data_IF_022262039089
#
_entry.id   IF_022262039089
#
_cell.length_a   1.000
_cell.length_b   1.000
_cell.length_c   1.000
_cell.angle_alpha   90.00
_cell.angle_beta   90.00
_cell.angle_gamma   90.00
#
_symmetry.space_group_name_H-M   'P 1'
#
loop_
_entity.id
_entity.type
_entity.pdbx_description
1 polymer ?
#
# COMPACT_ATOMS: atom_id res chain seq x y z
N UNK A 1 16.41 25.93 31.41
CA UNK A 1 16.39 25.68 30.06
C UNK A 1 15.36 26.35 29.22
N UNK A 2 15.83 26.68 28.22
CA UNK A 2 14.98 27.58 26.73
C UNK A 2 14.11 26.48 26.56
N UNK A 3 12.63 27.14 26.92
CA UNK A 3 11.22 26.15 25.80
C UNK A 3 11.39 26.91 24.79
N UNK A 4 11.40 25.43 23.69
CA UNK A 4 11.40 25.82 22.66
C UNK A 4 10.25 25.40 22.18
N UNK A 5 8.96 25.99 22.14
CA UNK A 5 7.72 26.21 21.74
C UNK A 5 7.77 26.11 20.28
N UNK A 6 7.59 24.53 20.03
CA UNK A 6 7.35 24.06 18.65
C UNK A 6 5.39 24.00 19.20
N UNK A 7 5.13 23.74 17.40
CA UNK A 7 3.94 23.85 17.22
C UNK A 7 3.17 22.64 18.31
N UNK A 8 1.82 23.12 19.33
CA UNK A 8 1.43 21.63 20.22
C UNK A 8 1.16 20.56 19.21
N UNK A 9 1.11 18.98 19.38
CA UNK A 9 0.94 18.31 18.81
C UNK A 9 -0.83 17.97 18.94
N UNK A 10 -1.38 17.95 17.59
CA UNK A 10 -3.01 17.90 16.69
C UNK A 10 -3.46 16.47 17.52
N UNK A 11 -4.07 16.75 18.17
CA UNK A 11 -5.33 15.80 19.08
C UNK A 11 -5.79 15.42 18.08
N UNK A 12 -6.19 13.49 18.11
CA UNK A 12 -6.84 12.98 17.41
C UNK A 12 -7.99 13.58 16.45
N UNK A 13 -8.63 14.25 16.68
CA UNK A 13 -9.94 14.97 16.26
C UNK A 13 -9.81 16.05 15.53
N UNK A 14 -8.77 16.78 15.52
CA UNK A 14 -7.97 17.75 14.60
C UNK A 14 -7.22 17.36 13.36
N UNK A 15 -7.23 16.02 12.97
CA UNK A 15 -6.91 15.64 11.70
C UNK A 15 -7.71 15.12 10.77
N UNK A 16 -7.48 15.52 9.79
CA UNK A 16 -7.99 15.18 8.27
C UNK A 16 -8.60 13.87 8.69
N UNK A 17 -10.37 13.41 7.92
CA UNK A 17 -10.66 12.07 8.10
C UNK A 17 -9.81 11.64 6.77
N UNK A 18 -9.59 10.50 6.68
CA UNK A 18 -8.83 9.83 5.62
C UNK A 18 -9.06 9.64 4.42
N UNK A 19 -10.46 10.15 3.69
CA UNK A 19 -11.04 10.52 2.66
C UNK A 19 -11.06 11.94 1.86
N UNK A 20 -10.23 12.96 3.12
CA UNK A 20 -10.31 14.10 2.61
C UNK A 20 -8.50 14.13 2.36
N UNK A 21 -7.94 13.46 2.42
CA UNK A 21 -6.14 13.41 2.07
C UNK A 21 -6.21 13.55 0.72
N UNK A 22 -5.12 14.31 0.31
CA UNK A 22 -3.67 13.83 -1.15
C UNK A 22 -3.63 12.31 -0.94
N UNK A 23 -3.79 11.73 -1.46
CA UNK A 23 -3.60 9.82 -1.88
C UNK A 23 -1.90 9.81 -1.61
N UNK A 24 -1.21 10.14 -2.51
CA UNK A 24 0.16 10.34 -2.52
C UNK A 24 0.90 11.35 -3.51
N UNK A 25 1.94 11.82 -2.89
CA UNK A 25 3.07 12.65 -3.21
C UNK A 25 4.21 12.33 -3.52
N UNK A 26 4.55 11.99 -4.49
CA UNK A 26 6.30 11.85 -5.00
C UNK A 26 6.90 13.00 -5.14
N UNK A 27 7.88 13.03 -4.62
CA UNK A 27 9.07 13.69 -4.81
C UNK A 27 10.55 13.28 -4.82
N UNK A 28 11.03 13.30 -6.21
CA UNK A 28 12.38 12.97 -6.21
C UNK A 28 14.10 14.79 -6.37
N UNK A 29 15.11 14.21 -6.19
CA UNK A 29 15.99 15.24 -6.54
C UNK A 29 15.39 16.94 -5.35
N UNK A 30 15.07 16.65 -4.27
CA UNK A 30 14.71 17.50 -3.38
C UNK A 30 15.19 17.52 -2.17
N UNK A 31 15.02 18.35 -0.70
CA UNK A 31 15.21 18.35 0.40
C UNK A 31 13.40 18.78 0.80
N UNK A 32 13.53 17.43 1.92
CA UNK A 32 12.56 17.33 3.06
C UNK A 32 12.67 18.14 4.04
N UNK A 33 12.35 19.18 4.79
CA UNK A 33 11.75 19.43 5.95
C UNK A 33 10.51 19.89 6.59
N UNK A 34 10.43 20.30 8.11
CA UNK A 34 9.62 20.74 8.28
C UNK A 34 9.35 22.12 8.25
N UNK A 35 8.32 22.78 8.08
CA UNK A 35 7.91 24.23 8.54
C UNK A 35 6.00 24.37 9.65
N UNK A 36 6.44 24.63 10.83
CA UNK A 36 5.09 24.60 11.33
C UNK A 36 4.38 23.53 11.30
N UNK A 37 3.52 23.09 10.76
CA UNK A 37 2.88 21.67 10.85
C UNK A 37 2.53 21.23 9.21
N UNK A 38 3.53 21.68 8.41
CA UNK A 38 3.90 21.20 7.00
C UNK A 38 4.98 20.56 7.15
N UNK A 39 5.20 20.00 5.71
CA UNK A 39 6.45 19.79 5.13
C UNK A 39 6.45 20.37 3.96
N UNK A 40 8.25 20.75 3.91
CA UNK A 40 8.43 22.08 2.91
C UNK A 40 9.32 20.99 2.31
N UNK A 41 9.24 20.96 0.52
CA UNK A 41 9.44 20.26 -0.63
C UNK A 41 10.66 21.57 -1.59
N UNK A 42 12.15 20.95 -0.87
CA UNK A 42 12.69 21.85 -1.76
C UNK A 42 13.62 21.41 -2.98
N UNK A 43 13.05 21.84 -4.10
CA UNK A 43 13.42 21.19 -5.28
C UNK A 43 14.31 22.69 -6.22
N UNK A 44 14.63 22.23 -7.65
CA UNK A 44 15.29 23.52 -8.73
C UNK A 44 14.37 24.26 -8.85
N UNK A 45 12.86 24.24 -8.75
CA UNK A 45 11.65 24.60 -8.89
C UNK A 45 11.48 26.11 -7.96
N UNK A 46 11.90 25.42 -6.87
CA UNK A 46 11.89 26.42 -5.33
C UNK A 46 11.22 25.26 -4.11
N UNK A 47 10.64 26.06 -3.19
CA UNK A 47 10.04 25.55 -1.85
C UNK A 47 8.11 25.50 -2.34
N UNK A 48 7.80 23.68 -2.29
CA UNK A 48 6.24 23.78 -1.70
C UNK A 48 6.06 23.71 -0.50
N UNK A 49 5.35 24.32 0.28
CA UNK A 49 4.77 23.58 1.43
C UNK A 49 3.68 22.85 1.01
N UNK A 50 3.38 21.73 2.12
CA UNK A 50 2.27 21.05 1.83
C UNK A 50 1.84 20.18 3.02
N UNK A 51 0.73 20.67 3.61
CA UNK A 51 0.26 20.08 5.42
C UNK A 51 0.11 18.96 5.27
N UNK A 52 1.09 18.15 6.25
CA UNK A 52 1.37 16.94 6.84
C UNK A 52 -0.20 15.95 6.71
N UNK A 53 -1.02 16.72 7.28
CA UNK A 53 -1.79 15.86 7.83
C UNK A 53 -2.66 15.93 6.43
N UNK A 54 -2.59 16.75 5.63
CA UNK A 54 -3.62 16.48 4.36
C UNK A 54 -2.87 15.52 3.58
N UNK A 55 -1.75 14.75 3.45
CA UNK A 55 -0.79 13.72 2.94
C UNK A 55 -1.25 12.49 3.38
N UNK A 56 -1.68 11.15 2.69
CA UNK A 56 -1.40 9.90 3.24
C UNK A 56 -0.72 9.12 2.95
N UNK A 57 0.20 9.01 1.96
CA UNK A 57 1.60 8.72 1.76
C UNK A 57 2.41 9.43 0.71
N UNK A 58 3.60 9.76 1.69
CA UNK A 58 4.87 10.53 1.31
C UNK A 58 5.63 9.17 0.44
N UNK A 59 6.14 9.49 -1.02
CA UNK A 59 6.79 8.84 -1.56
C UNK A 59 8.04 9.47 -2.03
N UNK A 60 9.31 8.79 -1.79
CA UNK A 60 10.77 9.72 -1.33
C UNK A 60 11.69 8.91 -2.26
N UNK A 61 11.51 9.42 -3.42
CA UNK A 61 12.51 9.04 -4.71
C UNK A 61 13.64 9.21 -4.57
N UNK A 62 14.61 8.98 -5.87
CA UNK A 62 16.82 9.30 -5.56
C UNK A 62 16.57 10.63 -5.65
N UNK A 63 17.85 11.01 -4.88
CA UNK A 63 18.54 12.46 -4.71
C UNK A 63 17.39 12.87 -3.67
N UNK A 64 16.63 12.36 -2.57
CA UNK A 64 15.74 12.89 -1.59
C UNK A 64 16.91 12.96 -0.55
N UNK A 65 16.62 14.00 0.08
CA UNK A 65 16.86 14.31 1.89
C UNK A 65 16.12 14.34 2.19
N UNK A 66 15.82 14.04 3.86
CA UNK A 66 14.66 14.39 4.53
C UNK A 66 15.51 14.04 5.40
N UNK A 67 14.71 15.07 6.54
CA UNK A 67 15.20 15.58 7.99
C UNK A 67 14.14 14.83 9.22
N UNK A 68 15.11 14.85 10.20
CA UNK A 68 14.29 14.39 11.43
C UNK A 68 13.00 14.64 12.20
N UNK A 69 13.12 16.09 12.07
CA UNK A 69 12.08 17.08 12.08
C UNK A 69 10.68 16.77 11.02
N UNK A 70 11.06 16.66 9.85
CA UNK A 70 10.24 15.80 9.17
C UNK A 70 9.43 14.82 9.04
N UNK A 71 10.30 13.76 9.92
CA UNK A 71 10.09 12.66 10.33
C UNK A 71 8.87 12.36 11.54
N UNK A 72 9.71 13.24 12.39
CA UNK A 72 8.87 13.31 13.47
C UNK A 72 7.06 13.74 13.25
N UNK A 73 7.24 14.87 12.54
CA UNK A 73 5.09 15.74 11.82
C UNK A 73 4.76 14.78 11.04
N UNK A 74 5.73 13.97 10.14
CA UNK A 74 4.92 12.68 9.63
C UNK A 74 4.43 11.38 10.95
N UNK A 75 5.12 11.15 11.40
CA UNK A 75 5.16 10.11 12.29
C UNK A 75 3.49 10.68 13.20
N UNK A 76 3.23 11.43 13.52
CA UNK A 76 2.42 12.29 14.32
C UNK A 76 1.03 12.39 14.20
N UNK A 77 1.20 12.88 12.36
CA UNK A 77 -0.03 13.05 11.53
C UNK A 77 -0.91 11.67 10.88
N UNK A 78 -0.04 10.65 11.35
CA UNK A 78 -0.30 9.41 10.60
C UNK A 78 -0.32 9.60 8.90
N UNK A 79 0.71 10.45 8.48
CA UNK A 79 1.42 10.00 6.83
C UNK A 79 2.19 9.48 6.88
N UNK A 80 2.14 8.02 6.12
CA UNK A 80 2.83 7.26 5.80
C UNK A 80 4.34 7.37 4.91
N UNK A 81 5.34 6.82 4.57
CA UNK A 81 6.39 7.10 4.22
C UNK A 81 7.12 5.83 3.45
N UNK A 82 7.39 6.13 1.95
CA UNK A 82 7.84 5.12 1.68
C UNK A 82 8.94 5.74 0.73
N UNK A 83 10.49 4.93 0.42
CA UNK A 83 11.20 5.18 -0.55
C UNK A 83 11.01 4.01 -1.05
N UNK A 84 11.75 4.69 -2.33
CA UNK A 84 11.33 4.31 -3.84
C UNK A 84 12.38 4.39 -4.84
N UNK A 85 12.32 3.55 -6.11
CA UNK A 85 13.34 3.87 -6.88
C UNK A 85 12.92 5.12 -8.07
N UNK A 86 13.65 5.52 -8.85
CA UNK A 86 13.31 6.27 -9.78
C UNK A 86 12.07 6.15 -10.07
N UNK A 87 11.24 7.40 -10.95
CA UNK A 87 9.74 6.84 -10.99
C UNK A 87 9.08 6.03 -10.28
N UNK A 88 9.29 5.56 -9.06
CA UNK A 88 8.70 5.11 -8.52
C UNK A 88 8.55 3.35 -8.52
N UNK A 89 10.05 3.08 -9.66
CA UNK A 89 10.10 1.72 -9.97
C UNK A 89 10.55 0.69 -9.12
N UNK A 90 10.51 0.81 -7.71
CA UNK A 90 11.13 -0.28 -7.13
C UNK A 90 10.38 0.15 -5.50
N UNK A 91 10.60 -0.51 -4.88
CA UNK A 91 10.47 -0.14 -2.93
C UNK A 91 11.37 -0.42 -2.56
N UNK A 92 11.93 0.50 -1.00
CA UNK A 92 13.35 -0.07 -0.80
C UNK A 92 13.33 -0.40 0.55
N UNK A 93 12.23 1.08 1.51
CA UNK A 93 12.25 1.32 3.04
C UNK A 93 10.58 1.60 2.96
N UNK A 94 9.91 1.90 4.25
CA UNK A 94 9.00 1.99 4.17
C UNK A 94 9.20 2.84 6.17
N UNK A 95 7.94 3.29 6.15
CA UNK A 95 7.30 4.02 7.86
C UNK A 95 6.68 3.18 8.52
N UNK A 96 6.48 3.99 9.91
CA UNK A 96 4.75 3.04 10.61
C UNK A 96 3.94 2.86 10.21
N UNK A 97 3.32 2.30 11.04
CA UNK A 97 1.48 2.09 10.71
C UNK A 97 0.66 3.37 11.40
N UNK A 98 -0.24 3.10 10.95
CA UNK A 98 -1.48 4.59 11.45
C UNK A 98 -2.23 4.02 12.78
N UNK A 99 -2.27 2.95 13.05
CA UNK A 99 -3.16 2.08 13.68
C UNK A 99 -2.05 2.03 15.04
N UNK A 100 -2.84 2.40 16.40
CA UNK A 100 -2.01 1.61 17.96
C UNK A 100 -2.52 0.43 18.28
N UNK A 101 -3.38 0.06 17.67
CA UNK A 101 -3.90 -1.24 17.94
C UNK A 101 -3.01 -2.93 17.01
N UNK A 102 -2.54 -3.64 17.59
CA UNK A 102 -2.18 -4.82 17.37
C UNK A 102 -3.32 -5.71 16.25
N UNK A 103 -4.64 -5.57 16.72
CA UNK A 103 -5.73 -7.02 16.20
C UNK A 103 -5.49 -7.47 15.08
N UNK A 104 -5.27 -6.22 14.00
CA UNK A 104 -5.66 -6.67 12.75
C UNK A 104 -4.44 -7.78 12.25
N UNK A 105 -3.23 -6.98 12.50
CA UNK A 105 -1.92 -7.80 12.86
C UNK A 105 -1.65 -9.25 13.35
N UNK A 106 -2.32 -9.66 14.52
CA UNK A 106 -2.76 -11.07 15.19
C UNK A 106 -3.30 -12.07 14.73
N UNK A 107 -5.01 -10.88 14.09
CA UNK A 107 -5.66 -12.11 12.69
C UNK A 107 -5.15 -12.54 12.08
N UNK A 108 -4.29 -11.21 10.85
CA UNK A 108 -3.46 -11.99 9.71
C UNK A 108 -2.50 -12.92 10.44
N UNK A 109 -1.91 -12.93 11.43
CA UNK A 109 -1.09 -13.84 12.11
C UNK A 109 -1.61 -15.61 11.86
N UNK A 110 -2.45 -15.74 12.72
CA UNK A 110 -3.67 -16.58 12.93
C UNK A 110 -3.99 -17.01 11.72
N UNK A 111 -4.26 -16.30 11.41
CA UNK A 111 -4.60 -16.74 9.73
C UNK A 111 -4.05 -17.62 8.94
N UNK A 112 -2.59 -16.72 8.38
CA UNK A 112 -1.49 -17.10 7.91
C UNK A 112 -0.88 -18.69 8.18
N UNK A 113 -1.11 -18.46 9.29
CA UNK A 113 -0.02 -19.79 9.89
C UNK A 113 -1.20 -20.86 9.88
N UNK A 114 -2.50 -21.03 9.75
CA UNK A 114 -2.67 -22.01 10.12
C UNK A 114 -3.16 -22.16 8.30
N UNK A 115 -3.21 -23.66 7.87
CA UNK A 115 -3.01 -24.36 6.53
C UNK A 115 -4.69 -23.78 6.09
N UNK A 116 -5.83 -24.56 7.05
CA UNK A 116 -7.24 -24.58 6.33
C UNK A 116 -7.56 -22.85 6.63
N UNK A 117 -7.15 -22.37 7.59
CA UNK A 117 -7.39 -20.63 7.54
C UNK A 117 -7.29 -20.51 6.04
N UNK A 118 -5.89 -20.47 6.02
CA UNK A 118 -4.82 -19.77 4.52
C UNK A 118 -5.27 -20.12 3.41
N UNK A 119 -6.13 -21.52 3.15
CA UNK A 119 -6.64 -21.66 2.21
C UNK A 119 -7.88 -21.30 1.42
N UNK A 120 -8.45 -21.23 3.24
CA UNK A 120 -10.13 -20.27 3.00
C UNK A 120 -10.17 -18.78 2.67
N UNK A 121 -9.04 -18.15 2.75
CA UNK A 121 -8.89 -16.91 2.67
C UNK A 121 -7.98 -16.53 1.39
N UNK A 122 -7.11 -17.59 0.90
CA UNK A 122 -7.04 -17.83 -0.82
C UNK A 122 -8.31 -17.80 -1.73
N UNK A 123 -9.30 -18.77 -1.20
CA UNK A 123 -10.34 -18.73 -1.89
C UNK A 123 -11.22 -17.74 -2.00
N UNK A 124 -11.52 -16.96 -0.81
CA UNK A 124 -12.05 -15.86 -1.14
C UNK A 124 -11.48 -14.73 -1.73
N UNK A 125 -9.73 -14.14 -2.14
CA UNK A 125 -9.34 -13.23 -2.86
C UNK A 125 -9.59 -14.31 -4.31
N UNK A 126 -9.38 -15.04 -4.65
CA UNK A 126 -10.13 -15.51 -5.80
C UNK A 126 -11.46 -15.75 -5.99
N UNK A 127 -12.55 -15.74 -5.25
CA UNK A 127 -14.04 -15.06 -5.33
C UNK A 127 -13.48 -13.71 -5.44
N UNK A 128 -12.96 -12.81 -5.70
CA UNK A 128 -13.26 -11.42 -5.83
C UNK A 128 -12.69 -11.11 -6.69
N UNK A 129 -11.47 -12.09 -7.74
CA UNK A 129 -11.04 -11.71 -8.40
C UNK A 129 -11.92 -12.32 -9.88
N UNK A 130 -12.46 -13.84 -9.14
CA UNK A 130 -13.51 -14.58 -10.23
C UNK A 130 -14.77 -14.10 -9.89
N UNK A 131 -15.78 -13.29 -9.56
CA UNK A 131 -16.75 -12.98 -9.34
C UNK A 131 -18.24 -14.04 -9.86
N UNK A 132 -17.58 -14.62 -10.89
CA UNK A 132 -18.44 -15.27 -11.77
C UNK A 132 -18.27 -17.36 -11.44
N UNK A 133 -17.18 -17.09 -10.94
CA UNK A 133 -16.36 -18.72 -10.88
C UNK A 133 -16.88 -19.07 -9.70
N UNK A 134 -17.73 -20.29 -8.94
CA UNK A 134 -16.81 -21.02 -7.66
C UNK A 134 -16.02 -21.51 -7.54
N UNK A 135 -15.31 -20.74 -6.53
CA UNK A 135 -14.02 -21.52 -6.24
C UNK A 135 -13.95 -21.85 -5.14
N UNK A 136 -14.89 -22.05 -4.22
CA UNK A 136 -14.97 -22.89 -2.76
C UNK A 136 -14.37 -23.95 -2.75
N UNK A 137 -14.62 -25.00 -3.71
CA UNK A 137 -13.72 -26.40 -3.72
C UNK A 137 -12.58 -26.63 -4.42
N UNK A 138 -11.96 -25.29 -4.19
CA UNK A 138 -10.64 -26.04 -5.40
C UNK A 138 -9.25 -25.57 -4.54
N UNK A 139 -8.49 -26.11 -4.87
CA UNK A 139 -7.19 -26.43 -4.37
C UNK A 139 -6.17 -25.04 -4.51
N UNK A 140 -5.18 -24.96 -4.29
CA UNK A 140 -3.96 -23.77 -4.66
C UNK A 140 -3.63 -24.20 -6.00
N UNK A 141 -3.36 -25.37 -6.03
CA UNK A 141 -2.61 -25.51 -7.67
C UNK A 141 -3.61 -25.24 -8.61
N UNK A 142 -4.95 -25.50 -8.41
CA UNK A 142 -6.40 -25.12 -9.54
C UNK A 142 -6.54 -24.04 -9.17
N UNK A 143 -6.50 -23.32 -8.40
CA UNK A 143 -6.75 -21.64 -8.17
C UNK A 143 -4.89 -21.05 -9.01
N UNK A 144 -4.10 -21.02 -8.39
CA UNK A 144 -3.07 -20.80 -9.98
C UNK A 144 -2.99 -21.20 -11.45
N UNK A 145 -3.34 -22.30 -11.66
CA UNK A 145 -4.04 -22.69 -12.74
C UNK A 145 -4.93 -21.70 -13.87
N UNK A 146 -5.79 -20.96 -13.00
CA UNK A 146 -7.18 -20.53 -13.51
C UNK A 146 -6.59 -19.15 -13.89
N UNK A 147 -5.41 -18.57 -12.94
CA UNK A 147 -5.23 -17.06 -12.96
C UNK A 147 -4.13 -16.92 -13.69
N UNK A 148 -3.23 -17.73 -14.36
CA UNK A 148 -2.08 -17.56 -15.30
C UNK A 148 -2.95 -17.52 -16.80
N UNK A 149 -3.71 -18.78 -16.85
CA UNK A 149 -4.78 -18.48 -17.89
C UNK A 149 -5.68 -17.09 -18.03
N UNK A 150 -6.35 -16.22 -16.99
CA UNK A 150 -7.33 -15.35 -17.00
C UNK A 150 -6.05 -14.30 -17.35
N UNK A 151 -5.07 -14.08 -16.51
CA UNK A 151 -3.81 -12.74 -16.93
C UNK A 151 -3.90 -12.73 -18.24
N UNK A 152 -3.40 -13.93 -18.71
CA UNK A 152 -3.04 -13.97 -20.19
C UNK A 152 -4.33 -13.48 -21.48
N UNK A 153 -5.37 -13.91 -20.96
CA UNK A 153 -6.74 -13.21 -21.62
C UNK A 153 -6.72 -11.60 -21.31
N UNK A 154 -6.77 -11.23 -20.36
CA UNK A 154 -6.64 -9.78 -20.06
C UNK A 154 -5.63 -9.00 -20.87
N UNK A 155 -4.23 -9.87 -20.82
CA UNK A 155 -3.27 -8.59 -21.94
C UNK A 155 -3.59 -9.04 -23.51
N UNK A 156 -4.08 -9.90 -23.83
CA UNK A 156 -4.80 -10.17 -25.22
C UNK A 156 -6.00 -9.26 -25.41
N UNK A 157 -7.03 -9.20 -24.37
CA UNK A 157 -8.10 -8.11 -24.81
C UNK A 157 -7.91 -6.78 -24.85
N UNK A 158 -6.95 -6.44 -24.15
CA UNK A 158 -5.89 -4.91 -24.14
C UNK A 158 -5.04 -4.94 -24.83
N UNK A 159 -4.39 -5.75 -25.47
CA UNK A 159 -3.45 -5.32 -26.80
C UNK A 159 -4.20 -5.30 -27.92
N UNK A 160 -5.36 -6.07 -27.98
CA UNK A 160 -6.59 -5.78 -29.12
C UNK A 160 -7.21 -4.71 -28.97
N UNK A 161 -7.76 -3.94 -27.76
CA UNK A 161 -8.36 -3.00 -27.61
C UNK A 161 -7.55 -1.69 -27.65
N UNK A 162 -6.46 -1.52 -27.53
CA UNK A 162 -5.44 -0.76 -27.07
C UNK A 162 -5.01 -0.33 -28.93
N UNK A 163 -4.65 -1.54 -29.33
CA UNK A 163 -3.50 -1.83 -30.83
C UNK A 163 -2.34 -1.97 -30.58
N UNK A 164 -1.83 -2.20 -28.72
CA UNK A 164 -0.39 -2.38 -28.49
C UNK A 164 0.05 -4.02 -28.80
N UNK A 165 1.15 -3.87 -29.48
CA UNK A 165 1.40 -5.40 -29.24
C UNK A 165 2.23 -5.87 -28.31
N UNK A 166 1.44 -6.83 -27.63
CA UNK A 166 1.67 -7.99 -26.45
C UNK A 166 2.65 -9.86 -27.05
N UNK A 167 3.77 -9.78 -26.75
CA UNK A 167 4.08 -10.79 -27.04
C UNK A 167 4.40 -11.77 -25.31
N UNK A 168 5.45 -11.42 -24.24
CA UNK A 168 5.29 -11.59 -23.22
C UNK A 168 5.68 -10.33 -21.89
N UNK A 169 5.83 -11.04 -21.31
CA UNK A 169 6.28 -9.94 -19.86
C UNK A 169 7.96 -10.65 -19.40
N UNK A 170 8.75 -9.84 -19.72
CA UNK A 170 9.61 -9.02 -19.81
C UNK A 170 10.37 -8.01 -18.72
N UNK A 171 11.01 -7.92 -18.02
CA UNK A 171 11.51 -7.57 -17.03
C UNK A 171 12.71 -7.71 -16.55
N UNK A 172 13.93 -6.72 -17.17
CA UNK A 172 15.13 -6.54 -16.47
C UNK A 172 15.07 -5.56 -15.34
N UNK A 173 15.52 -5.96 -13.94
CA UNK A 173 15.84 -5.31 -12.79
C UNK A 173 16.97 -4.26 -12.42
N UNK A 174 17.94 -4.58 -13.08
CA UNK A 174 19.06 -3.37 -13.52
C UNK A 174 18.93 -2.78 -14.89
N UNK A 175 18.37 -2.64 -15.88
CA UNK A 175 18.17 -2.20 -16.64
C UNK A 175 16.25 -1.95 -16.96
N UNK A 176 15.67 -1.22 -17.11
CA UNK A 176 14.63 -0.58 -17.39
C UNK A 176 14.28 -0.08 -18.68
N UNK A 177 15.60 0.47 -19.48
CA UNK A 177 14.80 0.96 -20.31
C UNK A 177 14.80 0.11 -21.62
N UNK A 178 15.72 -1.11 -21.32
CA UNK A 178 16.10 -2.22 -22.17
C UNK A 178 14.48 -3.30 -22.69
N UNK A 179 13.40 -2.88 -21.77
CA UNK A 179 12.28 -3.15 -22.09
C UNK A 179 11.67 -2.64 -23.36
N UNK A 180 10.49 -3.35 -23.45
CA UNK A 180 9.74 -2.78 -24.71
C UNK A 180 8.78 -1.59 -23.93
N UNK A 181 8.23 -0.46 -24.65
CA UNK A 181 7.51 0.87 -23.99
C UNK A 181 6.47 -0.14 -23.23
N UNK A 182 5.38 -1.51 -23.78
CA UNK A 182 4.64 -1.78 -22.81
C UNK A 182 5.20 -2.40 -21.25
N UNK A 183 6.06 -3.08 -21.56
CA UNK A 183 7.10 -3.75 -20.44
C UNK A 183 7.63 -3.06 -19.70
N UNK A 184 8.07 -1.56 -19.98
CA UNK A 184 8.23 -0.77 -19.07
C UNK A 184 6.90 0.44 -18.35
N UNK A 185 5.93 0.72 -19.06
CA UNK A 185 4.93 1.02 -18.50
C UNK A 185 4.17 0.06 -17.44
N UNK A 186 4.13 -1.57 -18.01
CA UNK A 186 3.47 -2.44 -17.12
C UNK A 186 4.15 -2.40 -15.46
N UNK A 187 5.19 -2.09 -15.67
CA UNK A 187 6.65 -1.89 -14.39
C UNK A 187 6.04 -0.92 -13.67
N UNK A 188 6.40 0.30 -14.29
CA UNK A 188 5.86 1.76 -13.85
C UNK A 188 4.69 1.86 -13.06
N UNK A 189 3.49 1.28 -14.01
CA UNK A 189 2.40 1.01 -13.15
C UNK A 189 1.76 -0.24 -11.93
N UNK A 190 2.22 -1.12 -12.25
CA UNK A 190 2.76 -2.25 -10.62
C UNK A 190 2.98 -1.59 -9.90
N UNK A 191 4.43 -0.84 -10.14
CA UNK A 191 5.03 -0.08 -9.31
C UNK A 191 4.07 0.43 -8.23
N UNK A 192 3.74 1.51 -8.61
CA UNK A 192 2.75 2.47 -8.20
C UNK A 192 1.52 1.74 -7.25
N UNK A 193 0.54 0.55 -8.37
CA UNK A 193 -0.32 0.03 -7.29
C UNK A 193 0.46 -0.84 -6.46
N UNK A 194 1.30 -1.49 -6.49
CA UNK A 194 1.98 -1.79 -4.95
C UNK A 194 2.40 -1.14 -4.23
N UNK A 195 2.57 0.12 -4.31
CA UNK A 195 3.47 1.83 -3.61
C UNK A 195 1.62 1.76 -2.51
N UNK A 196 0.73 2.12 -3.34
CA UNK A 196 -0.66 2.10 -2.94
C UNK A 196 -1.09 0.69 -1.81
N UNK A 197 -0.86 -0.51 -2.29
CA UNK A 197 -1.28 -1.40 -1.68
C UNK A 197 -0.61 -1.01 -0.41
N UNK A 198 0.41 -1.77 -0.76
CA UNK A 198 1.57 -1.39 0.68
C UNK A 198 1.23 -0.11 1.47
N UNK A 199 0.71 0.71 1.05
CA UNK A 199 0.62 1.97 1.81
C UNK A 199 -0.74 1.72 2.95
N UNK A 200 -1.89 1.08 2.15
CA UNK A 200 -3.30 1.04 2.87
C UNK A 200 -2.87 -0.41 3.62
N UNK A 201 -1.73 -1.27 4.13
CA UNK A 201 -1.27 -2.52 4.41
C UNK A 201 -0.46 -1.88 5.48
N UNK A 202 -0.11 -1.50 5.53
CA UNK A 202 0.94 -0.63 6.37
C UNK A 202 0.33 0.15 7.76
N UNK A 203 -0.80 0.94 6.45
CA UNK A 203 -1.53 2.01 7.24
C UNK A 203 -2.49 1.40 8.84
N UNK A 204 -2.98 0.40 8.17
CA UNK A 204 -4.08 -0.44 8.66
C UNK A 204 -3.67 -1.28 9.97
N UNK A 205 -2.29 -1.02 9.51
CA UNK A 205 -0.96 -1.99 10.66
C UNK A 205 -0.86 -3.70 10.27
N UNK A 206 -0.98 -4.13 9.26
CA UNK A 206 -0.83 -5.06 8.76
C UNK A 206 0.62 -5.40 8.51
N UNK A 207 1.18 -6.70 8.42
CA UNK A 207 2.25 -7.10 7.67
C UNK A 207 2.73 -7.17 6.49
N UNK A 208 3.09 -5.88 5.36
CA UNK A 208 3.37 -6.81 4.08
C UNK A 208 4.14 -8.57 3.74
N UNK A 209 4.86 -8.70 4.44
CA UNK A 209 4.98 -10.32 4.20
C UNK A 209 4.73 -11.54 4.97
N UNK A 210 3.50 -11.04 5.63
CA UNK A 210 2.46 -12.60 5.82
C UNK A 210 1.28 -12.88 4.62
N UNK A 211 1.91 -13.11 3.43
CA UNK A 211 0.88 -13.32 2.69
C UNK A 211 -0.12 -14.57 2.76
N UNK A 212 -1.07 -14.70 1.76
CA UNK A 212 -2.02 -16.38 1.98
C UNK A 212 -1.62 -16.64 0.66
N UNK A 213 -1.50 -16.13 -0.45
CA UNK A 213 -1.11 -16.22 -2.04
C UNK A 213 0.68 -17.04 -2.52
N UNK A 214 0.73 -15.52 -1.86
CA UNK A 214 2.47 -15.37 -2.11
C UNK A 214 2.90 -15.75 -0.53
N UNK A 215 4.67 -15.85 -0.36
CA UNK A 215 5.27 -16.53 0.02
C UNK A 215 6.47 -16.08 0.05
N UNK A 216 7.33 -16.36 1.07
CA UNK A 216 9.06 -16.24 1.33
C UNK A 216 9.72 -14.89 0.78
N UNK A 217 8.47 -14.05 0.62
CA UNK A 217 8.59 -12.19 -0.16
C UNK A 217 8.37 -11.12 0.84
N UNK A 218 9.40 -10.58 1.55
CA UNK A 218 8.73 -9.11 2.14
C UNK A 218 7.35 -8.44 2.17
N UNK A 219 6.87 -8.41 0.29
CA UNK A 219 6.19 -8.28 -0.03
C UNK A 219 5.05 -8.83 -0.35
N UNK A 220 5.26 -10.39 0.01
CA UNK A 220 3.66 -11.48 -0.04
C UNK A 220 2.40 -11.20 -0.39
N UNK A 221 1.90 -10.24 0.58
CA UNK A 221 0.71 -9.74 1.46
C UNK A 221 0.52 -8.56 0.60
N UNK A 222 1.15 -7.79 -0.42
CA UNK A 222 1.54 -6.68 -1.25
C UNK A 222 0.98 -7.22 -2.30
N UNK A 223 1.71 -7.98 -3.10
CA UNK A 223 1.08 -8.57 -3.82
C UNK A 223 0.00 -9.63 -4.10
N UNK A 224 -0.45 -10.23 -2.92
CA UNK A 224 -1.50 -11.09 -2.73
C UNK A 224 -2.82 -9.90 -3.31
N UNK A 225 -2.81 -8.77 -2.76
CA UNK A 225 -4.08 -7.69 -2.54
C UNK A 225 -4.12 -6.86 -3.78
N UNK A 226 -2.78 -6.45 -4.22
CA UNK A 226 -2.62 -6.05 -5.40
C UNK A 226 -3.03 -6.50 -6.64
N UNK A 227 -2.91 -7.85 -7.12
CA UNK A 227 -3.74 -8.68 -7.95
C UNK A 227 -4.91 -8.41 -7.68
N UNK A 228 -5.59 -8.46 -6.82
CA UNK A 228 -6.72 -8.22 -7.05
C UNK A 228 -7.30 -7.07 -7.42
N UNK A 229 -6.81 -6.09 -7.82
CA UNK A 229 -6.97 -5.02 -8.69
C UNK A 229 -6.17 -4.29 -10.36
N UNK A 230 -5.11 -5.08 -9.96
CA UNK A 230 -4.20 -4.78 -11.62
C UNK A 230 -4.97 -5.30 -12.59
N UNK A 231 -5.68 -6.03 -13.08
CA UNK A 231 -6.11 -5.72 -14.26
C UNK A 231 -7.63 -5.00 -14.54
N UNK A 232 -8.14 -4.56 -13.77
CA UNK A 232 -8.78 -3.13 -13.77
C UNK A 232 -7.88 -1.98 -13.75
N UNK A 233 -6.65 -1.84 -13.37
CA UNK A 233 -6.37 -0.29 -12.89
C UNK A 233 -5.09 -0.52 -13.56
N UNK A 234 -3.61 -1.49 -12.93
CA UNK A 234 -2.32 -1.33 -13.19
C UNK A 234 -1.64 -1.64 -14.96
N UNK A 235 -2.82 -2.42 -15.16
CA UNK A 235 -2.47 -3.03 -16.67
C UNK A 235 -3.53 -2.51 -17.74
N UNK A 236 -4.37 -1.88 -17.06
CA UNK A 236 -5.62 -1.14 -17.94
C UNK A 236 -4.48 0.22 -18.49
N UNK A 237 -3.94 0.98 -17.62
CA UNK A 237 -3.20 2.16 -17.65
C UNK A 237 -2.08 1.86 -18.31
N UNK A 238 -1.53 1.16 -18.31
CA UNK A 238 -0.56 0.84 -18.91
C UNK A 238 -0.57 0.43 -20.45
N UNK A 239 -1.31 -0.22 -20.82
CA UNK A 239 -2.25 -0.36 -22.21
C UNK A 239 -2.32 0.71 -22.81
N UNK A 240 -3.27 1.68 -22.02
CA UNK A 240 -3.82 3.04 -22.07
C UNK A 240 -2.66 3.61 -22.35
N UNK A 241 -1.52 4.05 -21.77
CA UNK A 241 -0.65 4.60 -22.07
C UNK A 241 0.49 4.50 -22.55
N UNK A 242 0.80 3.21 -23.42
CA UNK A 242 1.38 2.58 -24.33
C UNK A 242 1.32 3.14 -25.54
N UNK A 243 -0.18 3.22 -25.55
CA UNK A 243 -1.01 3.64 -26.55
C UNK A 243 -1.32 5.20 -27.79
N UNK A 244 -0.35 5.48 -26.28
CA UNK A 244 -0.56 7.17 -26.84
C UNK A 244 0.78 7.70 -26.66
N UNK A 245 1.80 6.71 -26.44
CA UNK A 245 3.18 7.30 -26.53
C UNK A 245 4.26 7.22 -27.06
N UNK A 246 4.96 7.94 -27.74
CA UNK A 246 5.67 7.87 -28.96
C UNK A 246 7.37 7.29 -27.86
N UNK A 247 8.17 6.96 -28.91
CA UNK A 247 9.51 6.30 -28.48
C UNK A 247 10.50 7.07 -27.14
N UNK A 248 10.48 8.34 -27.70
CA UNK A 248 11.59 9.85 -26.82
C UNK A 248 10.70 10.05 -25.74
N UNK A 249 9.10 9.83 -25.92
CA UNK A 249 8.52 10.33 -24.43
C UNK A 249 8.75 9.53 -23.13
N UNK A 250 9.01 9.92 -22.26
CA UNK A 250 9.48 9.19 -20.86
C UNK A 250 8.08 8.44 -20.35
N UNK A 251 7.51 7.66 -20.71
CA UNK A 251 6.57 6.67 -20.45
C UNK A 251 6.53 6.04 -18.99
N UNK A 252 7.00 5.90 -18.17
CA UNK A 252 7.38 5.89 -16.82
C UNK A 252 6.44 6.99 -15.81
N UNK A 253 7.12 8.23 -16.17
CA UNK A 253 6.10 9.37 -15.72
C UNK A 253 4.51 9.51 -16.71
N UNK A 254 4.56 9.13 -17.34
CA UNK A 254 3.19 9.44 -17.96
C UNK A 254 2.37 8.56 -17.35
N UNK A 255 2.60 7.44 -17.19
CA UNK A 255 2.38 6.13 -16.39
C UNK A 255 1.27 6.38 -15.08
N UNK A 256 2.71 6.92 -14.19
CA UNK A 256 2.56 7.68 -12.69
C UNK A 256 1.60 8.44 -12.65
N UNK A 257 1.48 9.43 -13.68
CA UNK A 257 0.77 10.74 -13.60
C UNK A 257 -0.91 10.25 -13.46
N UNK A 258 -1.26 8.87 -15.05
CA UNK A 258 -2.34 8.40 -15.32
C UNK A 258 -2.68 7.70 -13.95
N UNK A 259 -1.58 6.77 -13.42
CA UNK A 259 -2.24 5.86 -11.84
C UNK A 259 -2.62 6.94 -10.65
N UNK A 260 -1.92 8.36 -10.57
CA UNK A 260 -2.21 9.08 -9.41
C UNK A 260 -3.75 9.22 -9.69
N UNK A 261 -4.22 9.25 -11.22
CA UNK A 261 -5.70 10.14 -11.52
C UNK A 261 -6.39 8.80 -10.91
N UNK A 262 -6.16 7.34 -11.85
CA UNK A 262 -6.81 6.43 -11.13
C UNK A 262 -6.78 6.65 -9.65
N UNK A 263 -6.60 6.52 -8.94
CA UNK A 263 -6.24 6.90 -7.39
C UNK A 263 -6.95 7.76 -6.60
N UNK A 264 -7.23 8.91 -7.62
CA UNK A 264 -7.49 10.28 -6.69
C UNK A 264 -9.03 10.43 -6.28
N UNK A 265 -9.73 9.61 -6.65
CA UNK A 265 -11.35 9.65 -6.17
C UNK A 265 -11.20 8.93 -4.79
N UNK A 266 -10.14 8.06 -4.54
CA UNK A 266 -10.01 7.19 -3.20
C UNK A 266 -10.97 5.96 -3.31
N UNK A 267 -11.57 5.84 -4.27
CA UNK A 267 -12.41 4.63 -4.55
C UNK A 267 -11.63 3.12 -4.26
N UNK A 268 -10.70 3.39 -4.94
CA UNK A 268 -9.74 2.05 -5.16
C UNK A 268 -8.94 2.10 -3.23
N UNK A 269 -8.52 3.22 -2.65
CA UNK A 269 -8.21 2.68 -1.40
C UNK A 269 -9.37 1.85 -0.52
N UNK A 270 -10.82 2.95 -0.59
CA UNK A 270 -12.07 2.05 0.26
C UNK A 270 -12.22 0.71 -0.21
N UNK A 271 -11.91 -0.01 -1.47
CA UNK A 271 -12.04 -0.82 -1.87
C UNK A 271 -10.79 -1.84 -1.36
N UNK A 272 -9.68 -1.82 -1.38
CA UNK A 272 -8.68 -2.07 -0.86
C UNK A 272 -8.57 -2.36 0.59
N UNK A 273 -9.25 -1.53 1.75
CA UNK A 273 -9.56 -1.32 3.32
C UNK A 273 -10.74 -2.82 3.47
N UNK A 274 -11.51 -2.14 2.47
CA UNK A 274 -12.88 -3.15 2.85
C UNK A 274 -12.26 -4.59 2.32
N UNK A 275 -11.95 -4.70 1.04
CA UNK A 275 -11.24 -6.22 0.92
C UNK A 275 -10.61 -6.90 1.90
N UNK A 276 -9.72 -6.35 2.20
CA UNK A 276 -8.76 -7.17 3.20
C UNK A 276 -9.60 -7.12 4.33
N UNK A 277 -10.46 -5.96 5.31
CA UNK A 277 -10.94 -6.21 6.37
C UNK A 277 -12.21 -8.16 6.07
N UNK A 278 -12.56 -7.56 4.84
CA UNK A 278 -12.91 -8.72 4.53
C UNK A 278 -12.23 -10.44 4.61
N UNK A 279 -11.51 -10.21 3.90
CA UNK A 279 -10.23 -11.35 3.78
C UNK A 279 -9.91 -11.68 5.21
N UNK A 280 -10.04 -10.71 6.26
CA UNK A 280 -9.43 -11.26 7.88
C UNK A 280 -10.52 -11.37 8.17
N UNK A 281 -11.90 -11.61 8.06
CA UNK A 281 -13.02 -11.48 8.58
C UNK A 281 -13.39 -10.89 10.18
N UNK A 282 -13.06 -9.41 9.49
CA UNK A 282 -13.03 -8.47 10.73
C UNK A 282 -14.63 -8.29 10.20
N UNK A 283 -15.78 -8.42 10.52
CA UNK A 283 -16.42 -7.73 10.17
C UNK A 283 -16.66 -6.11 10.71
N UNK A 284 -17.18 -5.00 10.50
CA UNK A 284 -17.53 -3.98 10.74
C UNK A 284 -18.51 -3.64 11.69
N UNK A 285 -17.79 -4.61 12.97
CA UNK A 285 -17.97 -3.86 14.66
C UNK A 285 -17.50 -2.48 14.39
N UNK A 286 -18.10 -1.89 14.96
CA UNK A 286 -17.55 -0.51 15.24
C UNK A 286 -16.30 -0.62 15.71
N UNK A 287 -15.22 -0.09 15.59
CA UNK A 287 -13.80 0.36 16.07
C UNK A 287 -14.24 0.66 17.50
N UNK A 288 -13.98 0.03 18.68
CA UNK A 288 -14.59 0.84 19.76
C UNK A 288 -13.37 2.17 20.25
N UNK A 289 -13.95 3.36 19.09
CA UNK A 289 -13.62 4.59 19.29
C UNK A 289 -13.00 4.88 20.66
N UNK A 290 -13.24 4.63 21.59
CA UNK A 290 -13.42 5.09 23.16
C UNK A 290 -12.56 3.95 23.93
N UNK A 291 -11.72 2.94 24.10
CA UNK A 291 -11.03 1.94 24.47
C UNK A 291 -9.37 3.21 24.18
N UNK A 292 -8.90 4.20 25.21
CA UNK A 292 -8.06 4.60 25.39
C UNK A 292 -7.05 3.47 25.61
N UNK A 293 -5.80 3.80 24.99
CA UNK A 293 -4.62 2.71 24.47
C UNK A 293 -3.99 2.02 25.59
N UNK A 294 -4.67 0.94 26.25
CA UNK A 294 -5.03 -0.18 27.14
C UNK A 294 -3.81 -1.07 26.61
N UNK A 295 -3.00 -0.81 26.64
CA UNK A 295 -1.83 -1.91 26.49
C UNK A 295 -2.06 -3.30 27.32
N UNK A 296 -2.06 -4.25 26.54
CA UNK A 296 -2.51 -5.59 27.58
C UNK A 296 -1.19 -6.72 27.84
N UNK A 297 -0.88 -7.22 28.62
CA UNK A 297 -0.23 -8.43 29.18
C UNK A 297 -0.86 -9.41 27.94
N UNK A 298 0.51 -10.49 27.96
CA UNK A 298 0.14 -11.96 27.40
C UNK A 298 0.37 -12.87 28.33
N UNK A 299 -0.91 -13.32 28.67
CA UNK A 299 -0.64 -14.70 29.66
C UNK A 299 -1.38 -15.72 28.75
N UNK A 300 -0.21 -17.08 29.52
CA UNK A 300 -1.16 -18.56 28.73
C UNK A 300 -2.33 -18.93 29.26
N UNK A 301 -2.93 -18.64 29.93
CA UNK A 301 -4.13 -18.95 30.75
C UNK A 301 -5.61 -17.52 30.04
N UNK A 302 -5.23 -17.68 28.61
CA UNK A 302 -6.71 -17.26 27.64
C UNK A 302 -6.98 -15.76 28.23
N UNK A 303 -6.82 -14.71 28.69
CA UNK A 303 -6.77 -13.38 29.19
C UNK A 303 -6.10 -12.71 29.22
N UNK A 304 -6.44 -11.37 28.85
CA UNK A 304 -5.77 -10.15 28.33
C UNK A 304 -5.60 -8.97 29.38
N UNK A 305 -4.35 -9.33 30.49
CA UNK A 305 -3.98 -8.78 31.49
C UNK A 305 -3.76 -6.93 31.43
N UNK A 306 -4.54 -6.17 32.12
CA UNK A 306 -3.78 -4.73 32.24
C UNK A 306 -2.42 -4.33 32.30
N UNK A 307 -1.88 -3.62 31.63
CA UNK A 307 -0.41 -2.98 31.96
C UNK A 307 -0.70 -2.01 32.55
N UNK A 308 0.43 -1.86 33.59
CA UNK A 308 0.68 -0.94 34.38
C UNK A 308 0.29 -1.38 35.73
N UNK A 309 -0.30 -2.41 36.10
CA UNK A 309 -0.67 -2.78 37.27
C UNK A 309 0.30 -3.49 38.20
N UNK A 310 0.32 -3.08 39.33
CA UNK A 310 1.41 -3.91 40.14
C UNK A 310 0.34 -4.90 40.47
N UNK A 311 1.24 -6.53 40.32
CA UNK A 311 0.45 -7.76 40.47
C UNK A 311 1.25 -8.13 41.70
N UNK A 312 1.68 -7.85 43.21
CA UNK A 312 2.00 -8.30 43.87
C UNK A 312 0.94 -8.15 45.11
N UNK A 313 0.87 -9.32 45.19
CA UNK A 313 0.00 -10.26 46.35
C UNK A 313 -1.38 -10.70 46.14
N UNK A 314 -1.50 -12.03 45.15
CA UNK A 314 -2.72 -12.98 45.83
C UNK A 314 -2.03 -14.01 45.89
N UNK A 315 -2.09 -14.69 47.50
CA UNK A 315 -1.51 -15.43 47.73
C UNK A 315 -3.04 -16.45 47.79
#
# INVERSE_FOLDING_TARGET
MKDYAGARKPELLELPRVDDRITFVYVEHAKINRQDSAITVTDSRGVARVPAAMVSVLMLGPGTEITHRAMELIGDTGTSVIWVGERGVRLYAHGRALTRSSRLLERQAKLVSNRLSRLAVARKMYQLRFPNEDVSNLTMQQLRGREGARIRRVYREYSKRFGVKWARREYDPSDFESGSLINQALSAANVALYGLVYSVITAIGLAPGLGFIHTSHELSFVYDIADLYKAATSILVAFEVASQTGPEEDIGRKVRLKMRDAFVDGRIIKAIVKDTQYLLDVDDEPADEEKVDIIHLWDDKSELVKYGVNYSKFN
#
